data_IF_156105379878
#
_entry.id   IF_156105379878
#
_cell.length_a   1.000
_cell.length_b   1.000
_cell.length_c   1.000
_cell.angle_alpha   90.00
_cell.angle_beta   90.00
_cell.angle_gamma   90.00
#
_symmetry.space_group_name_H-M   'P 1'
#
loop_
_entity.id
_entity.type
_entity.pdbx_description
1 polymer ?
#
# COMPACT_ATOMS: atom_id res chain seq x y z
N UNK A 1 -2.08 -2.55 -7.39
CA UNK A 1 -2.05 -1.32 -7.23
C UNK A 1 -2.41 -0.62 -8.15
N UNK A 2 -1.58 -0.38 -8.98
CA UNK A 2 -1.58 0.20 -10.23
C UNK A 2 -2.61 0.22 -11.53
N UNK A 3 -3.00 -1.37 -11.50
CA UNK A 3 -4.13 -1.99 -11.96
C UNK A 3 -5.15 -1.00 -11.27
N UNK A 4 -5.74 -1.00 -10.23
CA UNK A 4 -7.15 -0.39 -9.75
C UNK A 4 -6.89 1.08 -10.07
N UNK A 5 -5.51 1.80 -10.25
CA UNK A 5 -5.99 3.76 -10.28
C UNK A 5 -6.48 3.80 -11.93
N UNK A 6 -5.67 2.65 -12.67
CA UNK A 6 -5.86 2.26 -13.81
C UNK A 6 -7.25 2.54 -14.67
N UNK A 7 -7.76 1.27 -13.73
CA UNK A 7 -9.34 1.17 -13.85
C UNK A 7 -10.47 2.98 -13.57
N UNK A 8 -9.98 3.06 -12.37
CA UNK A 8 -10.54 4.07 -12.07
C UNK A 8 -10.58 5.27 -12.39
N UNK A 9 -9.87 5.57 -13.83
CA UNK A 9 -9.32 6.81 -14.64
C UNK A 9 -10.48 6.52 -15.62
N UNK A 10 -10.88 5.26 -15.88
CA UNK A 10 -11.89 4.66 -17.05
C UNK A 10 -13.41 4.65 -15.99
N UNK A 11 -14.30 5.26 -16.52
CA UNK A 11 -15.17 5.64 -15.49
C UNK A 11 -16.62 4.86 -15.76
N UNK A 12 -16.59 4.32 -17.40
CA UNK A 12 -17.54 2.94 -18.12
C UNK A 12 -17.67 1.57 -17.54
N UNK A 13 -16.65 1.30 -16.60
CA UNK A 13 -16.29 0.12 -16.04
C UNK A 13 -16.20 -0.09 -14.83
N UNK A 14 -16.30 0.81 -13.89
CA UNK A 14 -15.57 1.09 -12.90
C UNK A 14 -16.71 -0.08 -12.07
N UNK A 15 -15.92 -1.43 -11.42
CA UNK A 15 -16.21 -2.78 -10.66
C UNK A 15 -16.22 -2.00 -9.68
N UNK A 16 -16.87 -1.34 -8.69
CA UNK A 16 -16.70 -0.43 -7.69
C UNK A 16 -15.93 -1.42 -6.62
N UNK A 17 -17.16 -2.93 -6.14
CA UNK A 17 -16.69 -3.87 -5.74
C UNK A 17 -15.65 -4.99 -5.77
N UNK A 18 -15.00 -4.85 -6.75
CA UNK A 18 -13.77 -5.57 -7.31
C UNK A 18 -12.53 -4.94 -7.30
N UNK A 19 -12.86 -3.47 -6.93
CA UNK A 19 -12.18 -2.22 -6.46
C UNK A 19 -11.22 -2.63 -5.42
N UNK A 20 -12.81 -2.48 -3.95
CA UNK A 20 -12.85 -2.58 -2.70
C UNK A 20 -12.22 -3.84 -2.07
N UNK A 21 -12.27 -5.07 -3.04
CA UNK A 21 -11.51 -6.34 -2.57
C UNK A 21 -10.39 -6.33 -3.02
N UNK A 22 -9.76 -5.63 -3.96
CA UNK A 22 -8.29 -5.53 -4.31
C UNK A 22 -7.48 -4.52 -3.65
N UNK A 23 -8.18 -3.43 -3.27
CA UNK A 23 -7.63 -2.57 -2.24
C UNK A 23 -7.58 -3.00 -0.73
N UNK A 24 -8.55 -3.90 -0.27
CA UNK A 24 -8.38 -4.68 0.53
C UNK A 24 -7.60 -5.73 1.02
N UNK A 25 -7.31 -6.41 -0.03
CA UNK A 25 -6.05 -7.43 -0.06
C UNK A 25 -4.60 -6.51 -0.31
N UNK A 26 -4.62 -5.64 -0.92
CA UNK A 26 -3.47 -4.59 -1.20
C UNK A 26 -3.49 -3.68 0.73
N UNK A 27 -4.72 -3.35 0.82
CA UNK A 27 -3.64 -3.23 2.78
C UNK A 27 -3.35 -4.46 3.27
N UNK A 28 -3.91 -5.56 3.07
CA UNK A 28 -3.29 -6.89 4.25
C UNK A 28 -1.81 -6.88 3.23
N UNK A 29 -1.14 -6.99 1.94
CA UNK A 29 0.26 -7.38 2.04
C UNK A 29 0.70 -6.67 2.28
N UNK A 30 0.41 -4.90 2.44
CA UNK A 30 0.77 -3.73 2.87
C UNK A 30 1.23 -3.86 4.65
N UNK A 31 0.19 -4.41 5.61
CA UNK A 31 0.52 -4.86 6.25
C UNK A 31 1.51 -6.01 6.73
N UNK A 32 1.68 -7.15 6.11
CA UNK A 32 2.34 -8.26 6.44
C UNK A 32 3.53 -7.50 5.64
N UNK A 33 3.68 -6.61 4.93
CA UNK A 33 5.34 -6.12 4.72
C UNK A 33 5.99 -5.03 5.29
N UNK A 34 4.95 -4.73 6.25
CA UNK A 34 5.66 -3.39 6.93
C UNK A 34 5.75 -3.96 8.39
N UNK A 35 5.17 -5.14 8.77
CA UNK A 35 6.02 -6.03 10.55
C UNK A 35 7.04 -5.98 10.11
N UNK A 36 7.77 -5.28 11.32
CA UNK A 36 9.26 -6.36 11.36
C UNK A 36 9.28 -7.40 11.02
N UNK A 37 9.74 -7.86 10.34
CA UNK A 37 10.49 -9.32 10.53
C UNK A 37 11.06 -9.90 12.09
N UNK A 38 11.07 -10.19 12.33
CA UNK A 38 11.18 -10.49 13.95
C UNK A 38 12.74 -11.51 13.68
N UNK A 39 13.52 -10.92 13.60
CA UNK A 39 14.72 -11.66 13.49
C UNK A 39 15.22 -11.91 15.03
N UNK A 40 15.09 -12.70 15.54
CA UNK A 40 15.55 -13.60 16.87
C UNK A 40 16.79 -13.47 16.27
N UNK A 41 17.29 -12.55 17.93
CA UNK A 41 18.21 -12.69 18.13
C UNK A 41 19.72 -13.61 17.62
N UNK A 42 20.83 -12.70 16.65
CA UNK A 42 22.04 -13.25 16.04
C UNK A 42 22.69 -12.33 14.77
N UNK A 43 23.19 -11.04 15.14
CA UNK A 43 24.49 -10.62 14.17
C UNK A 43 25.42 -10.56 14.91
N UNK A 44 26.18 -10.29 16.98
CA UNK A 44 27.51 -11.26 16.29
C UNK A 44 28.14 -9.83 15.97
N UNK A 45 29.06 -9.25 16.40
CA UNK A 45 29.80 -8.12 15.39
C UNK A 45 29.86 -6.70 15.41
N UNK A 46 30.74 -6.00 15.69
CA UNK A 46 31.09 -4.48 15.66
C UNK A 46 30.93 -4.04 14.23
N UNK A 47 31.03 -4.96 12.92
CA UNK A 47 31.25 -4.44 11.88
C UNK A 47 30.07 -4.51 11.07
N UNK A 48 28.66 -5.34 11.45
CA UNK A 48 27.46 -5.91 10.71
C UNK A 48 26.73 -4.46 9.57
N UNK A 49 27.48 -4.32 9.21
CA UNK A 49 26.77 -3.30 7.76
C UNK A 49 25.76 -4.28 7.14
N UNK A 50 24.93 -4.44 7.85
CA UNK A 50 23.26 -5.20 7.18
C UNK A 50 22.81 -4.80 5.74
N UNK A 51 23.19 -5.67 5.03
CA UNK A 51 22.57 -4.58 3.35
C UNK A 51 21.00 -5.38 3.39
N UNK A 52 20.49 -3.91 3.75
CA UNK A 52 19.05 -4.22 2.81
C UNK A 52 17.59 -4.03 3.23
N UNK A 53 17.05 -4.47 4.65
CA UNK A 53 16.25 -5.09 5.16
C UNK A 53 15.52 -3.94 6.02
N UNK A 54 15.35 -2.68 5.58
CA UNK A 54 15.32 -1.49 6.62
C UNK A 54 14.06 -0.38 5.66
N UNK A 55 14.18 -0.04 4.27
CA UNK A 55 13.87 0.49 3.95
C UNK A 55 12.33 0.08 3.36
N UNK A 56 12.23 -0.81 2.77
CA UNK A 56 11.00 -0.97 2.47
C UNK A 56 9.67 -1.39 3.38
N UNK A 57 9.98 -1.70 4.39
CA UNK A 57 8.80 -1.18 5.56
C UNK A 57 8.55 0.01 6.06
N UNK A 58 9.58 0.59 5.65
CA UNK A 58 9.27 2.43 6.15
C UNK A 58 8.27 3.02 5.38
N UNK A 59 8.55 2.78 4.06
CA UNK A 59 8.19 3.23 2.97
C UNK A 59 6.91 2.62 2.58
N UNK A 60 6.67 1.29 2.86
CA UNK A 60 5.22 0.93 2.90
C UNK A 60 4.30 1.37 4.24
N UNK A 61 4.54 1.34 5.16
CA UNK A 61 3.70 2.19 5.83
C UNK A 61 3.53 3.48 5.81
N UNK A 62 4.23 4.45 5.33
CA UNK A 62 3.86 5.49 4.90
C UNK A 62 2.76 5.56 3.85
N UNK A 63 2.41 4.35 2.83
CA UNK A 63 1.88 4.09 1.77
C UNK A 63 0.29 3.98 2.55
N UNK A 64 0.35 2.82 4.03
CA UNK A 64 -1.09 2.28 4.33
C UNK A 64 -1.92 3.59 4.46
N UNK A 65 -2.25 4.24 5.15
CA UNK A 65 -2.59 6.14 5.30
C UNK A 65 -3.48 5.88 3.96
N UNK A 66 -2.74 6.11 3.17
CA UNK A 66 -2.78 6.81 1.66
C UNK A 66 -4.37 5.49 1.07
N UNK A 67 -4.16 3.86 1.01
CA UNK A 67 -5.06 3.32 0.31
C UNK A 67 -6.07 2.81 1.61
N UNK A 68 -6.21 3.30 2.71
CA UNK A 68 -7.40 3.09 3.58
C UNK A 68 -7.97 4.37 3.18
N UNK A 69 -7.62 5.44 2.64
CA UNK A 69 -8.54 6.65 2.16
C UNK A 69 -9.19 6.25 0.70
N UNK A 70 -8.15 5.76 -0.18
CA UNK A 70 -8.70 5.11 -1.27
C UNK A 70 -9.95 4.14 -1.48
N UNK A 71 -9.29 3.11 -0.26
CA UNK A 71 -10.66 2.28 -0.25
C UNK A 71 -11.62 3.00 0.31
N UNK A 72 -11.76 3.65 1.15
CA UNK A 72 -12.89 4.59 2.25
C UNK A 72 -13.39 5.46 0.79
N UNK A 73 -12.88 5.93 -0.03
CA UNK A 73 -13.43 6.96 -1.32
C UNK A 73 -13.90 5.91 -2.51
N UNK A 74 -13.49 4.59 -2.60
CA UNK A 74 -14.28 3.72 -3.81
C UNK A 74 -15.67 3.28 -2.93
N UNK A 75 -15.53 3.06 -1.88
CA UNK A 75 -16.66 2.54 -1.28
C UNK A 75 -17.93 3.93 -1.67
N UNK A 76 -17.68 5.37 -1.14
CA UNK A 76 -18.14 6.35 -1.20
C UNK A 76 -18.42 6.65 -2.89
N UNK A 77 -17.77 5.97 -3.94
CA UNK A 77 -18.18 6.24 -4.98
C UNK A 77 -17.39 7.24 -5.52
N UNK A 78 -16.53 8.17 -4.38
CA UNK A 78 -15.84 9.11 -4.62
C UNK A 78 -14.26 9.20 -5.49
N UNK A 79 -14.12 9.28 -7.05
CA UNK A 79 -13.16 8.69 -7.97
C UNK A 79 -12.05 9.55 -7.77
N UNK A 80 -12.20 11.17 -7.58
CA UNK A 80 -12.00 11.97 -7.04
C UNK A 80 -10.67 11.80 -6.39
N UNK A 81 -11.19 11.65 -5.13
CA UNK A 81 -10.60 11.29 -3.84
C UNK A 81 -9.49 9.61 -4.08
N UNK A 82 -10.54 8.54 -4.32
CA UNK A 82 -9.51 8.00 -4.58
C UNK A 82 -8.63 7.83 -5.55
N UNK A 83 -8.85 8.56 -6.88
CA UNK A 83 -7.12 8.53 -7.52
C UNK A 83 -6.18 8.96 -6.55
N UNK A 84 -6.44 10.36 -6.15
CA UNK A 84 -5.28 11.33 -5.62
C UNK A 84 -5.17 10.74 -4.35
N UNK A 85 -5.84 9.40 -3.36
CA UNK A 85 -5.13 8.83 -2.34
C UNK A 85 -4.10 7.75 -3.32
N UNK A 86 -4.67 7.26 -4.35
CA UNK A 86 -3.79 6.04 -4.57
C UNK A 86 -2.42 6.76 -5.20
N UNK A 87 -2.43 8.11 -5.71
CA UNK A 87 -1.09 8.62 -6.62
C UNK A 87 -0.45 8.73 -5.12
N UNK A 88 -0.84 9.11 -4.04
CA UNK A 88 -0.42 9.67 -2.64
C UNK A 88 0.41 7.88 -2.33
N UNK A 89 -0.71 7.21 -2.69
CA UNK A 89 -0.27 6.21 -1.96
C UNK A 89 1.12 5.39 -2.91
N UNK A 90 1.12 5.84 -4.03
CA UNK A 90 2.48 4.96 -4.62
C UNK A 90 3.85 5.92 -4.95
N UNK A 91 3.66 7.46 -4.47
CA UNK A 91 4.53 7.93 -4.21
C UNK A 91 5.50 8.07 -3.02
N UNK A 92 5.11 7.43 -1.70
CA UNK A 92 5.73 6.81 -0.50
C UNK A 92 6.37 5.84 -0.89
N UNK A 93 5.92 4.94 -1.78
CA UNK A 93 6.08 3.20 -2.40
C UNK A 93 7.96 3.60 -3.17
#
# INVERSE_FOLDING_TARGET
MQGILRSLETPEQVGWDDHIESGKQCLYEMHQMSRPLYKGYRTEGPNAKSPGLVPVSTKVTRAIPHVKIMVSAIRRKDQATALESGKAALAEM
#
